data_IF_488895155138
#
_entry.id   IF_488895155138
#
_cell.length_a   1.000
_cell.length_b   1.000
_cell.length_c   1.000
_cell.angle_alpha   90.00
_cell.angle_beta   90.00
_cell.angle_gamma   90.00
#
_symmetry.space_group_name_H-M   'P 1'
#
loop_
_entity.id
_entity.type
_entity.pdbx_description
1 polymer ?
#
# COMPACT_ATOMS: atom_id res chain seq x y z
N UNK A 1 -17.31 -31.74 -26.48
CA UNK A 1 -16.44 -30.61 -26.66
C UNK A 1 -16.35 -30.05 -25.44
N UNK A 2 -15.05 -30.46 -24.65
CA UNK A 2 -14.86 -29.73 -23.72
C UNK A 2 -14.28 -28.00 -24.22
N UNK A 3 -15.08 -27.26 -23.25
CA UNK A 3 -14.37 -25.56 -23.13
C UNK A 3 -13.65 -25.80 -22.32
N UNK A 4 -12.53 -25.49 -22.71
CA UNK A 4 -11.24 -24.85 -21.25
C UNK A 4 -10.98 -23.51 -21.68
N UNK A 5 -11.72 -22.98 -20.41
CA UNK A 5 -11.85 -21.45 -20.52
C UNK A 5 -10.02 -20.92 -20.15
N UNK A 6 -9.14 -21.01 -21.00
CA UNK A 6 -8.40 -20.63 -20.81
C UNK A 6 -8.46 -18.78 -19.99
N UNK A 7 -8.35 -18.99 -18.37
CA UNK A 7 -8.74 -17.86 -17.69
C UNK A 7 -7.74 -16.21 -18.28
N UNK A 8 -7.49 -16.24 -19.54
CA UNK A 8 -6.91 -15.04 -19.50
C UNK A 8 -7.40 -13.68 -19.20
N UNK A 9 -7.16 -13.01 -18.12
CA UNK A 9 -7.87 -11.72 -17.84
C UNK A 9 -7.62 -10.44 -18.76
N UNK A 10 -8.79 -10.35 -19.13
CA UNK A 10 -9.62 -9.34 -20.15
C UNK A 10 -8.35 -8.05 -19.29
N UNK A 11 -7.31 -7.43 -19.88
CA UNK A 11 -6.77 -6.06 -19.42
C UNK A 11 -7.09 -4.66 -20.13
N UNK A 12 -8.02 -4.10 -19.42
CA UNK A 12 -8.54 -3.11 -20.33
C UNK A 12 -7.18 -1.94 -20.06
N UNK A 13 -6.01 -1.63 -20.85
CA UNK A 13 -5.02 -0.76 -20.35
C UNK A 13 -5.41 0.65 -20.78
N UNK A 14 -6.10 0.92 -21.24
CA UNK A 14 -6.72 2.40 -21.60
C UNK A 14 -7.81 2.98 -20.39
N UNK A 15 -8.14 2.00 -19.49
CA UNK A 15 -8.30 2.65 -18.17
C UNK A 15 -7.41 3.59 -16.66
N UNK A 16 -7.87 4.31 -16.28
CA UNK A 16 -6.85 5.03 -15.47
C UNK A 16 -6.30 4.00 -14.13
N UNK A 17 -7.40 2.94 -13.81
CA UNK A 17 -6.92 2.08 -12.78
C UNK A 17 -5.46 1.25 -13.41
N UNK A 18 -5.29 0.80 -14.33
CA UNK A 18 -4.44 0.04 -15.17
C UNK A 18 -3.08 0.74 -15.50
N UNK A 19 -3.24 1.95 -15.56
CA UNK A 19 -1.81 2.65 -15.67
C UNK A 19 -1.56 3.22 -13.81
N UNK A 20 -2.16 3.38 -12.81
CA UNK A 20 -2.03 3.44 -11.77
C UNK A 20 -1.32 2.23 -10.86
N UNK A 21 -1.97 0.75 -11.78
CA UNK A 21 -1.39 -0.52 -11.26
C UNK A 21 -0.02 -0.72 -11.86
N UNK A 22 -0.16 -0.13 -13.19
CA UNK A 22 1.48 -0.22 -13.85
C UNK A 22 2.52 0.60 -13.16
N UNK A 23 1.72 1.76 -12.67
CA UNK A 23 2.65 2.46 -12.00
C UNK A 23 3.38 2.04 -10.86
N UNK A 24 2.54 1.66 -10.07
CA UNK A 24 3.30 0.67 -8.57
C UNK A 24 3.74 -0.46 -8.75
N UNK A 25 4.03 -1.05 -10.05
CA UNK A 25 4.42 -2.25 -10.64
C UNK A 25 6.23 -1.96 -10.55
N UNK A 26 6.11 -0.60 -11.26
CA UNK A 26 7.42 -0.28 -11.63
C UNK A 26 8.57 0.09 -10.81
N UNK A 27 9.85 -0.31 -11.27
CA UNK A 27 11.00 -0.77 -10.32
C UNK A 27 11.31 0.59 -9.82
N UNK A 28 11.91 1.21 -8.55
CA UNK A 28 12.04 2.14 -8.12
C UNK A 28 13.25 2.83 -8.58
N UNK A 29 13.50 3.86 -9.37
CA UNK A 29 14.71 4.10 -9.76
C UNK A 29 15.38 4.95 -8.12
N UNK A 30 16.69 5.09 -8.17
CA UNK A 30 17.18 5.15 -6.69
C UNK A 30 17.13 6.83 -5.84
N UNK A 31 17.00 6.73 -4.83
CA UNK A 31 17.00 8.01 -3.93
C UNK A 31 15.88 8.38 -4.23
N UNK A 32 14.51 7.95 -3.96
CA UNK A 32 13.71 8.42 -3.97
C UNK A 32 12.92 8.75 -2.11
N UNK A 33 13.81 7.94 -1.41
CA UNK A 33 13.60 7.97 0.04
C UNK A 33 13.91 9.65 0.55
N UNK A 34 14.66 10.26 0.42
CA UNK A 34 14.96 11.67 0.83
C UNK A 34 14.27 12.59 0.91
N UNK A 35 13.49 12.59 -0.85
CA UNK A 35 11.91 13.28 -0.99
C UNK A 35 10.87 13.07 -0.34
N UNK A 36 10.36 11.14 -0.20
CA UNK A 36 9.64 11.47 0.55
C UNK A 36 9.30 11.68 1.91
N UNK A 37 10.91 11.16 2.79
CA UNK A 37 11.26 11.59 4.29
C UNK A 37 11.00 13.07 4.41
N UNK A 38 11.18 14.33 3.41
CA UNK A 38 11.24 15.53 3.41
C UNK A 38 9.46 16.13 3.82
N UNK A 39 8.55 15.43 2.71
CA UNK A 39 7.57 15.38 2.19
C UNK A 39 6.84 15.13 3.77
N UNK A 40 7.02 13.84 3.81
CA UNK A 40 6.13 13.73 5.31
C UNK A 40 6.84 14.16 6.71
N UNK A 41 7.44 15.34 6.85
CA UNK A 41 8.38 16.11 7.79
C UNK A 41 7.50 17.35 7.22
N UNK A 42 7.59 18.13 6.30
CA UNK A 42 6.70 19.01 6.14
C UNK A 42 5.28 19.25 5.92
N UNK A 43 4.56 17.83 6.23
CA UNK A 43 3.56 17.34 6.75
C UNK A 43 2.82 17.27 8.15
N UNK A 44 3.90 16.49 9.03
CA UNK A 44 3.71 16.69 10.14
C UNK A 44 3.98 18.23 10.66
N UNK A 45 4.38 19.28 10.58
CA UNK A 45 4.33 20.39 10.80
C UNK A 45 3.09 21.08 10.64
N UNK A 46 2.48 20.60 10.11
CA UNK A 46 1.07 21.19 9.20
C UNK A 46 -0.21 20.72 10.12
N UNK A 47 -0.07 19.30 10.34
CA UNK A 47 -0.96 18.26 10.66
C UNK A 47 -0.57 17.45 12.04
N UNK A 48 -0.82 18.15 12.85
CA UNK A 48 -0.29 17.34 14.12
C UNK A 48 -0.57 16.06 14.52
N UNK A 49 -1.95 15.30 14.10
CA UNK A 49 -2.43 14.39 13.56
C UNK A 49 -1.61 13.21 13.31
N UNK A 50 -0.56 13.60 11.87
CA UNK A 50 0.35 12.72 11.19
C UNK A 50 1.40 12.04 11.84
N UNK A 51 1.84 12.70 13.28
CA UNK A 51 3.17 12.60 14.31
C UNK A 51 2.21 10.78 14.56
N UNK A 52 1.25 11.32 15.15
CA UNK A 52 0.29 9.99 15.96
C UNK A 52 0.34 8.64 14.97
N UNK A 53 -0.39 9.27 13.72
CA UNK A 53 -0.61 8.34 12.73
C UNK A 53 0.91 7.48 12.12
N UNK A 54 1.21 8.11 11.93
CA UNK A 54 3.19 7.43 11.93
C UNK A 54 3.35 6.60 13.16
N UNK A 55 3.28 6.66 14.08
CA UNK A 55 3.70 6.23 15.30
C UNK A 55 2.75 4.76 15.49
N UNK A 56 0.95 4.92 15.01
CA UNK A 56 0.39 3.90 14.92
C UNK A 56 1.02 3.18 13.69
N UNK A 57 1.09 3.34 12.65
CA UNK A 57 1.56 2.83 11.29
C UNK A 57 2.44 2.36 11.83
N UNK A 58 3.78 2.47 12.21
CA UNK A 58 4.82 1.72 12.98
C UNK A 58 4.89 0.79 13.41
N UNK A 59 3.90 0.83 14.71
CA UNK A 59 3.25 -0.54 15.36
C UNK A 59 2.72 -1.46 14.87
N UNK A 60 2.02 -1.28 13.72
CA UNK A 60 0.82 -1.69 13.00
C UNK A 60 1.92 -3.02 11.52
N UNK A 61 2.63 -1.80 10.91
CA UNK A 61 4.29 -2.81 10.46
C UNK A 61 4.56 -3.60 11.36
N UNK A 62 4.88 -3.38 12.55
CA UNK A 62 6.01 -4.26 13.74
C UNK A 62 4.46 -5.51 13.71
N UNK A 63 3.31 -5.09 13.72
CA UNK A 63 2.22 -6.21 14.42
C UNK A 63 2.54 -7.46 12.95
N UNK A 64 2.35 -6.77 11.95
CA UNK A 64 2.27 -7.53 10.29
C UNK A 64 3.42 -8.30 10.54
N UNK A 65 4.21 -7.86 10.76
CA UNK A 65 5.87 -8.49 10.38
C UNK A 65 6.10 -9.42 11.61
N UNK A 66 5.86 -9.50 13.10
CA UNK A 66 5.64 -10.39 13.97
C UNK A 66 4.54 -11.60 13.85
N UNK A 67 3.75 -11.27 13.03
CA UNK A 67 2.38 -12.40 12.65
C UNK A 67 2.62 -13.15 11.47
N UNK A 68 3.63 -12.64 10.82
CA UNK A 68 3.80 -13.58 9.77
C UNK A 68 4.64 -15.05 9.76
N UNK A 69 3.74 -15.81 9.04
CA UNK A 69 3.81 -17.70 8.93
C UNK A 69 4.56 -17.86 7.64
N UNK A 70 5.47 -18.47 7.22
CA UNK A 70 5.80 -18.93 6.23
C UNK A 70 5.02 -19.40 5.48
N UNK A 71 4.67 -19.16 4.18
CA UNK A 71 3.65 -19.98 3.00
C UNK A 71 2.08 -19.71 3.65
N UNK A 72 2.17 -18.97 4.34
CA UNK A 72 0.42 -18.40 4.44
C UNK A 72 -0.12 -17.49 3.69
N UNK A 73 -1.15 -17.56 2.77
CA UNK A 73 -1.32 -17.08 2.08
C UNK A 73 -2.13 -16.02 2.77
N UNK A 74 -3.00 -15.97 4.17
CA UNK A 74 -3.52 -14.92 4.84
C UNK A 74 -2.20 -13.89 4.93
N UNK A 75 -0.97 -13.91 4.97
CA UNK A 75 0.07 -13.10 4.72
C UNK A 75 -0.44 -11.64 4.27
N UNK A 76 -0.54 -12.06 2.74
CA UNK A 76 -0.96 -11.04 1.64
C UNK A 76 -1.99 -10.34 2.11
N UNK A 77 -3.22 -11.26 3.16
CA UNK A 77 -4.02 -10.36 3.23
C UNK A 77 -3.98 -9.23 4.45
N UNK A 78 -3.34 -9.67 5.31
CA UNK A 78 -3.05 -8.67 6.61
C UNK A 78 -2.10 -7.51 5.95
N UNK A 79 -1.52 -7.52 5.01
CA UNK A 79 -0.52 -6.11 4.43
C UNK A 79 -1.91 -5.59 3.75
N UNK A 80 -2.33 -6.13 3.28
CA UNK A 80 -3.99 -5.17 2.52
C UNK A 80 -4.87 -5.13 3.55
N UNK A 81 -5.24 -5.55 4.36
CA UNK A 81 -5.55 -4.89 6.00
C UNK A 81 -5.22 -4.03 6.67
N UNK A 82 -3.76 -3.93 6.25
CA UNK A 82 -3.10 -2.42 7.23
C UNK A 82 -3.14 -1.60 5.66
N UNK A 83 -2.72 -1.45 4.78
CA UNK A 83 -2.69 -0.64 3.64
C UNK A 83 -4.14 0.22 3.60
N UNK A 84 -5.75 -0.40 3.55
CA UNK A 84 -7.11 -0.37 4.26
C UNK A 84 -7.06 0.66 5.38
N UNK A 85 -6.20 0.14 6.58
CA UNK A 85 -6.53 0.90 7.32
C UNK A 85 -5.94 2.33 7.57
N UNK A 86 -4.52 2.49 6.59
CA UNK A 86 -4.19 3.65 6.85
C UNK A 86 -4.47 4.44 5.85
N UNK A 87 -5.23 4.15 4.86
CA UNK A 87 -6.51 5.17 4.44
C UNK A 87 -7.32 5.59 4.96
N UNK A 88 -7.92 4.67 5.46
CA UNK A 88 -9.15 5.22 6.01
C UNK A 88 -8.97 6.27 7.41
N UNK A 89 -7.33 6.03 8.01
CA UNK A 89 -6.86 6.57 9.09
C UNK A 89 -6.57 7.99 8.33
N UNK A 90 -5.98 8.23 7.17
CA UNK A 90 -6.07 9.26 6.64
C UNK A 90 -7.19 10.07 6.47
N UNK A 91 -8.45 9.50 5.40
CA UNK A 91 -9.19 9.93 5.04
C UNK A 91 -10.40 10.49 6.25
N UNK A 92 -10.27 9.82 7.17
CA UNK A 92 -10.89 10.40 8.59
C UNK A 92 -10.80 11.47 9.55
N UNK A 93 -9.19 12.25 8.49
CA UNK A 93 -8.53 13.63 9.02
C UNK A 93 -8.36 14.25 7.91
N UNK A 94 -8.54 13.86 6.83
CA UNK A 94 -9.14 15.22 5.83
C UNK A 94 -10.22 16.02 5.62
#
# INVERSE_FOLDING_TARGET
>A
MEATIKGERITFYFLSSNKFDKALKEDVQNDMYSAYYNGISGLRELFGWIDDLSKKLSRNISLVHKSYIPGDESNKKRCYDLNFWLHDQVYKNL
#
